data_IF_271011746095
#
_entry.id   IF_271011746095
#
_cell.length_a   1.000
_cell.length_b   1.000
_cell.length_c   1.000
_cell.angle_alpha   90.00
_cell.angle_beta   90.00
_cell.angle_gamma   90.00
#
_symmetry.space_group_name_H-M   'P 1'
#
loop_
_entity.id
_entity.type
_entity.pdbx_description
1 polymer ?
2 polymer ?
3 water ?
#
loop_
_entity_poly.entity_id
_entity_poly.type
_entity_poly.pdbx_seq_one_letter_code
_entity_poly.pdbx_strand_id
2 'polyribonucleotide' 'AGACAGCAUUAUGCUGUCUUU' ?
#
# COMPACT_ATOMS: atom_id res chain seq x y z
N UNK A 5 -15.77 20.00 13.23
CA UNK A 5 -15.44 19.29 11.93
C UNK A 5 -13.93 19.20 11.65
N UNK A 6 -13.53 18.25 10.81
CA UNK A 6 -12.11 18.00 10.58
C UNK A 6 -11.48 19.04 9.63
N UNK A 7 -10.44 19.75 10.10
CA UNK A 7 -9.76 20.76 9.31
C UNK A 7 -9.06 20.20 8.09
N UNK A 8 -9.12 20.93 6.97
CA UNK A 8 -8.55 20.46 5.71
C UNK A 8 -7.06 20.14 5.75
N UNK A 9 -6.27 20.85 6.54
CA UNK A 9 -4.84 20.53 6.60
C UNK A 9 -4.60 19.15 7.16
N UNK A 10 -5.48 18.73 8.09
CA UNK A 10 -5.37 17.38 8.63
C UNK A 10 -5.65 16.35 7.55
N UNK A 11 -6.69 16.56 6.75
CA UNK A 11 -6.91 15.71 5.59
C UNK A 11 -5.63 15.64 4.73
N UNK A 12 -4.95 16.77 4.57
CA UNK A 12 -3.76 16.85 3.74
C UNK A 12 -2.61 16.06 4.34
N UNK A 13 -2.39 16.18 5.64
CA UNK A 13 -1.30 15.46 6.29
C UNK A 13 -1.55 13.96 6.31
N UNK A 14 -2.81 13.55 6.32
CA UNK A 14 -3.11 12.12 6.37
C UNK A 14 -2.81 11.51 5.01
N UNK A 15 -3.29 12.14 3.95
CA UNK A 15 -2.90 11.71 2.62
C UNK A 15 -1.38 11.68 2.45
N UNK A 16 -0.67 12.66 3.01
CA UNK A 16 0.79 12.69 2.97
C UNK A 16 1.46 11.53 3.71
N UNK A 17 0.97 11.21 4.92
CA UNK A 17 1.39 10.02 5.64
C UNK A 17 1.16 8.79 4.77
N UNK A 18 0.01 8.75 4.10
CA UNK A 18 -0.36 7.64 3.23
C UNK A 18 0.51 7.47 2.01
N UNK A 19 0.70 8.54 1.25
CA UNK A 19 1.63 8.54 0.14
C UNK A 19 3.04 8.06 0.51
N UNK A 20 3.57 8.54 1.66
CA UNK A 20 4.83 8.05 2.22
C UNK A 20 4.88 6.54 2.40
N UNK A 21 3.79 5.95 2.92
CA UNK A 21 3.76 4.52 3.09
C UNK A 21 3.83 3.81 1.74
N UNK A 22 3.13 4.32 0.74
CA UNK A 22 3.11 3.68 -0.58
C UNK A 22 4.49 3.70 -1.20
N UNK A 23 5.19 4.80 -1.06
CA UNK A 23 6.55 4.89 -1.57
C UNK A 23 7.50 3.96 -0.83
N UNK A 24 7.28 3.78 0.46
CA UNK A 24 8.12 2.91 1.23
C UNK A 24 7.92 1.44 0.79
N UNK A 25 6.66 1.05 0.62
CA UNK A 25 6.33 -0.27 0.10
C UNK A 25 6.97 -0.53 -1.26
N UNK A 26 6.80 0.42 -2.18
CA UNK A 26 7.30 0.26 -3.53
C UNK A 26 8.82 0.11 -3.50
N UNK A 27 9.48 0.89 -2.64
CA UNK A 27 10.92 0.87 -2.53
C UNK A 27 11.33 -0.50 -2.00
N UNK A 28 10.63 -1.00 -1.00
CA UNK A 28 10.92 -2.30 -0.45
C UNK A 28 10.76 -3.42 -1.49
N UNK A 29 9.77 -3.29 -2.36
CA UNK A 29 9.45 -4.34 -3.34
C UNK A 29 10.42 -4.25 -4.51
N UNK A 30 10.73 -3.04 -4.92
CA UNK A 30 11.73 -2.81 -5.95
C UNK A 30 13.05 -3.45 -5.57
N UNK A 31 13.50 -3.22 -4.33
CA UNK A 31 14.83 -3.69 -3.89
C UNK A 31 14.85 -5.19 -3.71
N UNK A 32 13.76 -5.77 -3.20
CA UNK A 32 13.59 -7.21 -3.21
C UNK A 32 13.80 -7.80 -4.61
N UNK A 33 13.15 -7.22 -5.61
CA UNK A 33 13.21 -7.78 -6.97
C UNK A 33 14.60 -7.70 -7.56
N UNK A 34 15.21 -6.53 -7.44
CA UNK A 34 16.57 -6.25 -7.89
C UNK A 34 17.54 -7.29 -7.34
N UNK A 35 17.35 -7.62 -6.07
CA UNK A 35 18.18 -8.59 -5.37
C UNK A 35 17.99 -10.02 -5.89
N UNK A 36 16.79 -10.34 -6.36
CA UNK A 36 16.52 -11.63 -6.95
C UNK A 36 16.80 -11.58 -8.46
N UNK A 37 17.16 -10.40 -8.95
CA UNK A 37 17.33 -10.17 -10.38
C UNK A 37 16.07 -10.38 -11.19
N UNK A 38 14.92 -10.13 -10.58
CA UNK A 38 13.65 -10.22 -11.29
C UNK A 38 13.29 -8.90 -11.96
N UNK A 39 12.91 -8.96 -13.24
CA UNK A 39 12.36 -7.83 -13.99
C UNK A 39 11.05 -8.22 -14.66
N UNK A 40 10.22 -7.25 -14.99
CA UNK A 40 8.96 -7.58 -15.68
C UNK A 40 9.27 -7.46 -17.16
N UNK A 41 8.43 -8.04 -18.03
CA UNK A 41 8.71 -7.87 -19.45
C UNK A 41 8.88 -6.42 -19.86
N UNK A 42 8.17 -5.49 -19.21
CA UNK A 42 8.28 -4.06 -19.57
C UNK A 42 9.51 -3.40 -18.98
N UNK A 43 9.81 -3.70 -17.72
CA UNK A 43 11.08 -3.31 -17.13
C UNK A 43 12.24 -3.80 -18.02
N UNK A 44 12.14 -5.04 -18.49
CA UNK A 44 13.19 -5.65 -19.28
C UNK A 44 13.35 -4.94 -20.61
N UNK A 45 12.27 -4.84 -21.37
CA UNK A 45 12.26 -4.08 -22.62
C UNK A 45 12.89 -2.73 -22.39
N UNK A 46 12.51 -2.07 -21.31
CA UNK A 46 12.93 -0.70 -21.05
C UNK A 46 14.43 -0.59 -20.83
N UNK A 47 15.00 -1.43 -19.96
CA UNK A 47 16.47 -1.42 -19.80
C UNK A 47 17.22 -1.75 -21.09
N UNK A 48 16.69 -2.68 -21.86
CA UNK A 48 17.32 -3.06 -23.11
C UNK A 48 17.37 -1.93 -24.10
N UNK A 49 16.30 -1.18 -24.22
CA UNK A 49 16.33 0.02 -25.05
C UNK A 49 17.42 1.01 -24.59
N UNK A 50 17.56 1.16 -23.27
CA UNK A 50 18.54 2.05 -22.67
C UNK A 50 19.98 1.63 -22.95
N UNK A 51 20.30 0.37 -22.72
CA UNK A 51 21.64 -0.15 -22.97
C UNK A 51 22.02 -0.05 -24.44
N UNK A 52 21.05 -0.29 -25.32
CA UNK A 52 21.28 -0.14 -26.76
C UNK A 52 21.64 1.29 -27.10
N UNK A 53 20.97 2.23 -26.45
CA UNK A 53 21.13 3.65 -26.73
C UNK A 53 22.44 4.20 -26.18
N UNK A 54 22.87 3.68 -25.02
CA UNK A 54 24.18 4.02 -24.45
C UNK A 54 25.32 3.63 -25.39
N UNK A 55 25.19 2.46 -26.01
CA UNK A 55 26.16 1.96 -26.99
C UNK A 55 26.21 2.91 -28.19
N UNK A 56 25.04 3.29 -28.69
CA UNK A 56 24.93 4.18 -29.84
C UNK A 56 25.53 5.56 -29.58
N UNK A 57 25.23 6.13 -28.41
CA UNK A 57 25.71 7.46 -28.05
C UNK A 57 27.22 7.54 -27.93
N UNK A 58 27.84 6.45 -27.48
CA UNK A 58 29.32 6.36 -27.40
C UNK A 58 29.97 6.10 -28.76
N UNK A 59 29.15 5.70 -29.73
CA UNK A 59 29.56 5.54 -31.13
C UNK A 59 29.51 6.88 -31.88
N UNK A 60 28.77 7.83 -31.30
CA UNK A 60 28.83 9.25 -31.71
C UNK A 60 29.98 9.94 -30.95
N UNK A 61 30.30 9.42 -29.77
CA UNK A 61 31.42 9.94 -28.95
C UNK A 61 32.81 9.54 -29.46
N UNK A 62 32.88 8.43 -30.22
CA UNK A 62 34.11 8.06 -30.93
C UNK A 62 34.29 8.91 -32.21
N UNK A 63 33.18 9.43 -32.73
CA UNK A 63 33.19 10.35 -33.88
C UNK A 63 33.68 11.76 -33.47
N UNK A 64 34.53 11.82 -32.44
CA UNK A 64 35.15 13.07 -31.98
C UNK A 64 36.59 13.20 -32.46
N UNK B 4 -3.47 21.16 -11.59
CA UNK B 4 -4.75 21.94 -11.62
C UNK B 4 -5.97 21.13 -12.14
N UNK B 5 -5.88 20.66 -13.38
CA UNK B 5 -7.02 20.14 -14.15
C UNK B 5 -7.44 18.68 -13.86
N UNK B 6 -7.84 18.40 -12.62
CA UNK B 6 -8.34 17.05 -12.23
C UNK B 6 -9.59 17.14 -11.35
N UNK B 7 -10.73 16.60 -11.83
CA UNK B 7 -12.04 16.82 -11.20
C UNK B 7 -12.11 16.34 -9.75
N UNK B 8 -12.93 17.01 -8.95
CA UNK B 8 -13.11 16.61 -7.56
C UNK B 8 -13.76 15.23 -7.41
N UNK B 9 -14.73 14.91 -8.27
CA UNK B 9 -15.40 13.61 -8.18
C UNK B 9 -14.44 12.42 -8.39
N UNK B 10 -13.34 12.63 -9.12
CA UNK B 10 -12.31 11.60 -9.30
C UNK B 10 -11.58 11.34 -8.00
N UNK B 11 -11.24 12.42 -7.30
CA UNK B 11 -10.61 12.32 -6.00
C UNK B 11 -11.52 11.54 -5.06
N UNK B 12 -12.80 11.91 -5.00
CA UNK B 12 -13.76 11.24 -4.12
C UNK B 12 -13.84 9.74 -4.43
N UNK B 13 -13.91 9.39 -5.71
CA UNK B 13 -13.89 8.01 -6.22
C UNK B 13 -12.60 7.25 -5.87
N UNK B 14 -11.46 7.85 -6.17
CA UNK B 14 -10.18 7.25 -5.83
C UNK B 14 -10.15 6.87 -4.34
N UNK B 15 -10.55 7.80 -3.48
CA UNK B 15 -10.60 7.54 -2.05
C UNK B 15 -11.65 6.51 -1.62
N UNK B 16 -12.77 6.45 -2.32
CA UNK B 16 -13.75 5.38 -2.13
C UNK B 16 -13.12 4.03 -2.47
N UNK B 17 -12.34 3.98 -3.55
CA UNK B 17 -11.66 2.75 -3.94
C UNK B 17 -10.68 2.32 -2.85
N UNK B 18 -9.84 3.24 -2.41
CA UNK B 18 -8.83 2.97 -1.39
C UNK B 18 -9.43 2.49 -0.08
N UNK B 19 -10.59 3.03 0.26
CA UNK B 19 -11.29 2.68 1.46
C UNK B 19 -11.93 1.31 1.40
N UNK B 20 -12.40 0.86 0.23
CA UNK B 20 -12.92 -0.52 0.10
C UNK B 20 -11.77 -1.52 0.31
N UNK B 21 -10.59 -1.19 -0.18
CA UNK B 21 -9.41 -2.05 -0.11
C UNK B 21 -8.90 -2.12 1.32
N UNK B 22 -9.09 -1.03 2.08
CA UNK B 22 -8.73 -1.06 3.50
C UNK B 22 -9.66 -1.95 4.28
N UNK B 23 -10.96 -1.82 4.02
CA UNK B 23 -11.97 -2.71 4.59
C UNK B 23 -11.78 -4.17 4.19
N UNK B 24 -11.29 -4.39 2.98
CA UNK B 24 -11.06 -5.74 2.48
C UNK B 24 -9.93 -6.35 3.26
N UNK B 25 -8.91 -5.56 3.56
CA UNK B 25 -7.80 -6.04 4.35
C UNK B 25 -8.17 -6.35 5.80
N UNK B 26 -8.93 -5.49 6.45
CA UNK B 26 -9.39 -5.83 7.79
C UNK B 26 -10.13 -7.14 7.79
N UNK B 27 -11.01 -7.32 6.81
CA UNK B 27 -11.84 -8.50 6.79
C UNK B 27 -10.93 -9.72 6.70
N UNK B 28 -9.99 -9.69 5.76
CA UNK B 28 -9.10 -10.79 5.58
C UNK B 28 -8.29 -11.04 6.83
N UNK B 29 -7.71 -9.98 7.40
CA UNK B 29 -6.95 -10.10 8.62
C UNK B 29 -7.85 -10.56 9.78
N UNK B 30 -9.02 -9.96 9.93
CA UNK B 30 -9.93 -10.32 11.02
C UNK B 30 -10.25 -11.83 10.99
N UNK B 31 -10.71 -12.31 9.83
CA UNK B 31 -11.10 -13.70 9.65
C UNK B 31 -9.92 -14.64 9.89
N UNK B 32 -8.75 -14.26 9.37
CA UNK B 32 -7.53 -15.02 9.58
C UNK B 32 -7.27 -15.23 11.07
N UNK B 33 -7.45 -14.18 11.86
CA UNK B 33 -7.26 -14.30 13.28
C UNK B 33 -8.29 -15.21 13.91
N UNK B 34 -9.55 -15.13 13.48
CA UNK B 34 -10.60 -16.03 13.97
C UNK B 34 -10.23 -17.49 13.79
N UNK B 35 -9.73 -17.85 12.62
CA UNK B 35 -9.37 -19.23 12.35
C UNK B 35 -8.35 -19.72 13.35
N UNK B 36 -7.34 -18.90 13.64
CA UNK B 36 -6.30 -19.29 14.55
C UNK B 36 -6.71 -19.12 16.01
N UNK B 37 -7.90 -18.58 16.25
CA UNK B 37 -8.38 -18.27 17.60
C UNK B 37 -7.57 -17.21 18.31
N UNK B 38 -6.99 -16.28 17.55
CA UNK B 38 -6.11 -15.26 18.10
C UNK B 38 -6.84 -13.94 18.42
N UNK B 39 -6.72 -13.49 19.67
CA UNK B 39 -7.19 -12.16 20.09
C UNK B 39 -6.01 -11.33 20.57
N UNK B 40 -6.09 -10.02 20.39
CA UNK B 40 -5.14 -9.12 21.03
C UNK B 40 -5.52 -9.03 22.49
N UNK B 41 -4.57 -8.68 23.36
CA UNK B 41 -4.90 -8.43 24.77
C UNK B 41 -6.18 -7.62 24.98
N UNK B 42 -6.36 -6.54 24.21
CA UNK B 42 -7.56 -5.71 24.36
C UNK B 42 -8.84 -6.43 23.96
N UNK B 43 -8.77 -7.19 22.86
CA UNK B 43 -9.89 -8.00 22.37
C UNK B 43 -10.32 -9.05 23.40
N UNK B 44 -9.35 -9.60 24.15
CA UNK B 44 -9.64 -10.48 25.28
C UNK B 44 -10.42 -9.78 26.40
N UNK B 45 -9.89 -8.64 26.88
CA UNK B 45 -10.58 -7.83 27.90
C UNK B 45 -12.02 -7.56 27.51
N UNK B 46 -12.22 -6.99 26.33
CA UNK B 46 -13.54 -6.66 25.79
C UNK B 46 -14.52 -7.82 25.82
N UNK B 47 -14.06 -9.00 25.38
CA UNK B 47 -14.92 -10.17 25.29
C UNK B 47 -15.25 -10.74 26.67
N UNK B 48 -14.31 -10.65 27.60
CA UNK B 48 -14.55 -11.06 28.98
C UNK B 48 -15.60 -10.18 29.64
N UNK B 49 -15.44 -8.87 29.49
CA UNK B 49 -16.36 -7.89 30.07
C UNK B 49 -17.77 -8.03 29.49
N UNK B 50 -17.85 -8.43 28.22
CA UNK B 50 -19.13 -8.68 27.57
C UNK B 50 -19.79 -9.94 28.12
N UNK B 51 -19.05 -11.05 28.12
CA UNK B 51 -19.53 -12.34 28.65
C UNK B 51 -19.93 -12.22 30.12
N UNK B 52 -19.24 -11.35 30.86
CA UNK B 52 -19.57 -11.04 32.26
C UNK B 52 -20.91 -10.32 32.39
N UNK B 53 -21.15 -9.30 31.55
CA UNK B 53 -22.43 -8.57 31.52
C UNK B 53 -23.59 -9.48 31.10
N UNK B 54 -23.31 -10.41 30.19
CA UNK B 54 -24.32 -11.35 29.67
C UNK B 54 -24.74 -12.42 30.67
N UNK B 55 -23.78 -12.95 31.42
CA UNK B 55 -24.02 -13.96 32.47
C UNK B 55 -24.72 -13.33 33.68
N UNK B 56 -24.43 -12.05 33.92
CA UNK B 56 -25.06 -11.28 35.00
C UNK B 56 -26.56 -11.08 34.78
N UNK B 57 -26.97 -11.06 33.51
CA UNK B 57 -28.38 -10.94 33.13
C UNK B 57 -29.18 -12.18 33.55
N UNK B 58 -28.68 -13.37 33.19
CA UNK B 58 -29.34 -14.63 33.53
C UNK B 58 -29.06 -15.03 34.98
#
# INVERSE_FOLDING_TARGET
>A
XASIEIPLHEIIRKLERMNQKKQAQRKRHKLNRKERGHKSPSEQRRSELWHARQVELSAINSDNSSDEGHHHHHH
>B
XASIEIPLHEIIRKLERMNQKKQAQRKRHKLNRKERGHKSPSEQRRSELWHARQVELSAINSDNSSDEGHHHHHH
#
